data_IF_341449648039
#
_entry.id   IF_341449648039
#
_cell.length_a   1.000
_cell.length_b   1.000
_cell.length_c   1.000
_cell.angle_alpha   90.00
_cell.angle_beta   90.00
_cell.angle_gamma   90.00
#
_symmetry.space_group_name_H-M   'P 1'
#
loop_
_entity.id
_entity.type
_entity.pdbx_description
1 polymer ?
#
# COMPACT_ATOMS: atom_id res chain seq x y z
N UNK A 1 -12.98 -26.77 8.10
CA UNK A 1 -12.86 -25.68 7.20
C UNK A 1 -12.49 -26.16 5.75
N UNK A 2 -12.95 -26.26 5.01
CA UNK A 2 -12.45 -26.48 3.25
C UNK A 2 -12.05 -25.54 2.89
N UNK A 3 -10.57 -25.64 2.88
CA UNK A 3 -9.56 -24.79 2.27
C UNK A 3 -10.46 -24.60 0.32
N UNK A 4 -10.71 -23.69 0.22
CA UNK A 4 -11.58 -23.29 -1.53
C UNK A 4 -9.79 -23.35 -2.12
N UNK A 5 -9.22 -24.64 -2.63
CA UNK A 5 -8.99 -24.37 -3.72
C UNK A 5 -8.72 -23.64 -5.32
N UNK A 6 -8.10 -21.98 -4.08
CA UNK A 6 -7.81 -21.07 -5.29
C UNK A 6 -7.09 -21.99 -6.25
N UNK A 7 -7.93 -21.77 -7.87
CA UNK A 7 -6.86 -22.08 -8.70
C UNK A 7 -6.50 -20.68 -9.22
N UNK A 8 -5.22 -20.54 -9.42
CA UNK A 8 -4.53 -19.51 -9.91
C UNK A 8 -4.29 -19.77 -11.14
N UNK A 9 -4.88 -19.13 -12.79
CA UNK A 9 -4.33 -19.06 -14.36
C UNK A 9 -2.85 -18.48 -13.90
N UNK A 10 -2.56 -18.48 -15.19
CA UNK A 10 -0.87 -18.17 -15.63
C UNK A 10 -0.70 -16.67 -15.46
N UNK A 11 0.37 -16.72 -14.52
CA UNK A 11 0.26 -15.18 -14.05
C UNK A 11 1.41 -14.57 -14.46
N UNK A 12 2.18 -14.72 -15.50
CA UNK A 12 3.27 -14.11 -16.22
C UNK A 12 1.94 -13.52 -17.50
N UNK A 13 2.97 -12.33 -17.39
CA UNK A 13 2.34 -11.46 -18.32
C UNK A 13 3.68 -10.72 -19.24
N UNK A 14 3.69 -9.68 -20.46
CA UNK A 14 4.51 -9.17 -20.81
C UNK A 14 4.02 -7.44 -20.68
N UNK A 15 5.06 -6.80 -21.21
CA UNK A 15 4.91 -5.33 -21.00
C UNK A 15 3.78 -5.11 -22.33
N UNK A 16 3.44 -5.91 -23.02
CA UNK A 16 2.52 -5.84 -24.03
C UNK A 16 1.00 -5.80 -23.30
N UNK A 17 1.07 -7.11 -22.80
CA UNK A 17 -0.09 -7.64 -22.41
C UNK A 17 -0.96 -6.68 -20.92
N UNK A 18 0.10 -5.72 -20.21
CA UNK A 18 -0.17 -4.41 -19.30
C UNK A 18 -0.54 -3.09 -19.61
N UNK A 19 -0.59 -3.04 -21.35
CA UNK A 19 -0.71 -2.16 -22.28
C UNK A 19 -1.85 -2.42 -22.77
N UNK A 20 -2.60 -3.26 -23.07
CA UNK A 20 -3.21 -3.76 -23.59
C UNK A 20 -4.71 -4.05 -22.65
N UNK A 21 -4.22 -4.06 -21.26
CA UNK A 21 -5.59 -4.39 -20.38
C UNK A 21 -5.21 -4.22 -19.25
N UNK A 22 -6.06 -3.06 -18.70
CA UNK A 22 -5.47 -1.52 -17.62
C UNK A 22 -6.59 -2.58 -16.79
N UNK A 23 -7.09 -3.45 -16.67
CA UNK A 23 -7.80 -3.75 -15.34
C UNK A 23 -7.01 -4.24 -14.04
N UNK A 24 -6.29 -4.02 -14.17
CA UNK A 24 -4.81 -3.75 -12.97
C UNK A 24 -5.05 -2.44 -12.50
N UNK A 25 -5.15 -1.09 -13.43
CA UNK A 25 -5.54 -0.25 -12.61
C UNK A 25 -6.57 0.22 -12.06
N UNK A 26 -6.93 0.56 -10.59
CA UNK A 26 -8.29 0.97 -10.35
C UNK A 26 -8.34 2.44 -9.62
N UNK A 27 -9.30 3.13 -9.80
CA UNK A 27 -9.93 4.81 -9.50
C UNK A 27 -10.47 4.09 -8.33
N UNK A 28 -10.44 4.97 -7.30
CA UNK A 28 -11.07 5.52 -6.17
C UNK A 28 -12.75 6.63 -6.99
N UNK A 29 -13.72 6.13 -6.52
CA UNK A 29 -15.03 6.77 -6.45
C UNK A 29 -15.00 8.28 -5.19
N UNK A 30 -15.97 9.05 -6.10
CA UNK A 30 -15.96 9.62 -4.39
C UNK A 30 -16.37 9.89 -3.27
N UNK A 31 -17.34 8.36 -3.23
CA UNK A 31 -18.00 7.99 -2.24
C UNK A 31 -16.97 6.74 -1.35
N UNK A 32 -15.74 6.35 -2.29
CA UNK A 32 -14.46 6.03 -1.61
C UNK A 32 -13.65 6.96 -1.31
N UNK A 33 -13.68 7.90 -1.99
CA UNK A 33 -12.68 9.02 -1.03
C UNK A 33 -13.61 9.70 -0.08
N UNK A 34 -14.73 9.85 0.06
CA UNK A 34 -15.22 10.08 1.53
C UNK A 34 -15.06 9.33 2.21
N UNK A 35 -15.29 7.80 2.44
CA UNK A 35 -15.03 7.05 2.98
C UNK A 35 -13.41 6.87 3.80
N UNK A 36 -12.58 7.20 3.01
CA UNK A 36 -11.40 7.44 3.71
C UNK A 36 -10.78 8.63 4.07
N UNK A 37 -11.18 9.81 3.81
CA UNK A 37 -11.51 11.09 4.29
C UNK A 37 -12.35 11.05 5.63
N UNK A 38 -13.49 10.44 5.65
CA UNK A 38 -14.57 10.27 7.09
C UNK A 38 -13.26 9.61 8.14
N UNK A 39 -13.01 8.16 7.75
CA UNK A 39 -11.75 7.41 8.62
C UNK A 39 -10.73 7.89 9.06
N UNK A 40 -10.12 8.71 7.83
CA UNK A 40 -8.60 9.51 8.44
C UNK A 40 -8.92 10.43 9.83
N UNK A 41 -10.37 11.24 9.72
CA UNK A 41 -11.02 12.91 10.40
C UNK A 41 -11.06 11.96 11.61
N UNK A 42 -11.59 10.53 11.80
CA UNK A 42 -11.66 9.95 12.74
C UNK A 42 -10.76 9.64 13.79
N UNK A 43 -9.47 8.65 13.07
CA UNK A 43 -8.72 8.14 13.61
C UNK A 43 -7.49 9.40 13.90
N UNK A 44 -7.41 10.98 13.57
CA UNK A 44 -7.11 12.34 13.87
C UNK A 44 -7.43 12.23 15.36
N UNK A 45 -8.73 12.29 15.25
CA UNK A 45 -9.31 12.57 16.93
C UNK A 45 -8.75 11.71 17.96
N UNK A 46 -9.02 10.58 17.72
CA UNK A 46 -8.36 9.34 18.74
C UNK A 46 -7.05 9.37 19.34
N UNK A 47 -6.10 10.51 18.34
CA UNK A 47 -5.05 10.77 18.99
C UNK A 47 -4.03 9.23 19.54
N UNK A 48 -4.13 8.27 18.70
CA UNK A 48 -3.63 6.92 19.29
C UNK A 48 -2.01 6.45 18.58
N UNK A 49 -1.21 6.01 19.12
CA UNK A 49 -0.53 5.23 18.21
C UNK A 49 -0.39 4.20 17.45
N UNK A 50 0.31 4.69 16.21
CA UNK A 50 -0.32 4.10 15.15
C UNK A 50 -0.33 2.26 15.87
N UNK A 51 0.93 1.89 15.80
CA UNK A 51 1.27 0.02 16.32
C UNK A 51 0.17 -0.21 17.29
N UNK A 52 -0.74 0.65 17.89
CA UNK A 52 -1.97 0.38 18.89
C UNK A 52 -2.83 0.19 18.10
N UNK A 53 -3.47 0.90 16.62
CA UNK A 53 -4.38 0.87 16.39
C UNK A 53 -4.85 -0.31 15.59
N UNK A 54 -6.24 -0.51 15.59
CA UNK A 54 -7.45 -1.40 15.11
C UNK A 54 -8.13 -0.56 14.15
N UNK A 55 -8.69 -2.05 13.34
CA UNK A 55 -9.70 -1.72 12.32
C UNK A 55 -10.82 -0.29 12.94
N UNK A 56 -11.00 -0.94 13.75
CA UNK A 56 -11.95 0.16 14.46
C UNK A 56 -12.16 1.58 14.67
N UNK A 57 -10.32 1.50 14.81
CA UNK A 57 -9.85 3.02 15.06
C UNK A 57 -9.76 3.87 13.95
N UNK A 58 -9.77 3.26 12.68
CA UNK A 58 -10.22 3.59 11.49
C UNK A 58 -11.25 3.44 10.20
N UNK A 59 -12.61 3.58 10.53
CA UNK A 59 -13.66 2.76 10.28
C UNK A 59 -14.00 3.52 8.83
N UNK A 60 -13.79 2.11 7.81
CA UNK A 60 -14.20 2.58 6.63
C UNK A 60 -15.79 2.36 6.27
N UNK A 61 -16.17 3.10 5.73
CA UNK A 61 -17.37 3.11 5.09
C UNK A 61 -17.25 1.58 4.10
N UNK A 62 -18.78 1.39 3.79
CA UNK A 62 -18.56 -0.01 2.91
C UNK A 62 -18.36 0.05 1.38
N UNK A 63 -17.87 1.18 0.78
CA UNK A 63 -17.46 1.68 -0.41
C UNK A 63 -16.13 1.64 -0.52
N UNK A 64 -15.00 2.06 0.59
CA UNK A 64 -13.72 2.30 0.82
C UNK A 64 -13.64 1.09 0.96
N UNK A 65 -14.07 0.64 1.96
CA UNK A 65 -13.72 -0.99 2.21
C UNK A 65 -13.88 -1.86 1.18
N UNK A 66 -14.80 -1.83 0.21
CA UNK A 66 -14.90 -2.56 -0.71
C UNK A 66 -14.27 -2.48 -2.47
N UNK A 67 -13.26 -0.96 -2.04
CA UNK A 67 -12.48 -0.48 -2.76
C UNK A 67 -11.15 -1.37 -2.57
N UNK A 68 -10.68 -1.41 -1.63
CA UNK A 68 -9.53 -2.31 -0.79
C UNK A 68 -9.53 -4.03 -1.14
N UNK A 69 -10.81 -4.23 -1.00
CA UNK A 69 -10.99 -5.29 -1.10
C UNK A 69 -10.90 -5.92 -2.61
N UNK A 70 -11.36 -5.08 -3.77
CA UNK A 70 -11.30 -5.18 -5.16
C UNK A 70 -10.01 -5.16 -5.45
N UNK A 71 -9.24 -4.10 -4.74
CA UNK A 71 -7.45 -3.99 -5.23
C UNK A 71 -6.67 -5.19 -4.74
N UNK A 72 -7.12 -5.73 -3.15
CA UNK A 72 -6.38 -7.18 -3.21
C UNK A 72 -6.77 -8.31 -3.98
N UNK A 73 -8.30 -8.09 -4.72
CA UNK A 73 -8.63 -9.36 -5.63
C UNK A 73 -7.67 -9.24 -6.88
N UNK A 74 -7.22 -8.19 -7.07
CA UNK A 74 -6.87 -7.83 -7.90
C UNK A 74 -5.25 -8.30 -8.30
N UNK A 75 -4.58 -7.67 -7.06
CA UNK A 75 -3.12 -8.15 -6.76
C UNK A 75 -3.13 -9.57 -6.29
N UNK A 76 -4.13 -10.30 -6.07
CA UNK A 76 -4.15 -12.08 -5.92
C UNK A 76 -4.28 -12.33 -6.97
N UNK A 77 -4.88 -11.38 -8.44
CA UNK A 77 -5.16 -12.20 -9.54
C UNK A 77 -3.85 -13.20 -10.73
N UNK A 78 -4.60 -12.38 -12.05
CA UNK A 78 -3.44 -12.58 -12.86
C UNK A 78 -2.26 -11.53 -13.02
N UNK A 79 -2.57 -10.45 -11.96
CA UNK A 79 -1.56 -9.41 -12.79
C UNK A 79 -0.57 -9.57 -11.55
N UNK A 80 -0.72 -9.63 -10.08
CA UNK A 80 -0.03 -9.87 -9.16
C UNK A 80 0.26 -8.56 -8.73
N UNK A 81 -0.23 -7.65 -8.62
CA UNK A 81 -0.25 -6.36 -8.82
C UNK A 81 -1.56 -5.69 -8.79
N UNK A 82 -1.88 -4.07 -8.48
CA UNK A 82 -2.81 -3.28 -8.43
C UNK A 82 -2.14 -1.97 -8.11
N UNK A 83 -2.58 -1.03 -8.98
CA UNK A 83 -2.70 0.37 -8.96
C UNK A 83 -4.13 0.75 -8.72
N UNK A 84 -3.82 1.64 -7.20
CA UNK A 84 -5.02 2.00 -6.84
C UNK A 84 -4.92 3.86 -6.73
N UNK A 85 -5.79 4.19 -7.55
CA UNK A 85 -5.52 5.81 -7.97
C UNK A 85 -6.83 6.64 -7.37
N UNK A 86 -6.41 7.85 -6.61
CA UNK A 86 -7.71 9.14 -6.45
C UNK A 86 -7.57 9.56 -4.60
N UNK A 87 -6.75 8.87 -3.99
CA UNK A 87 -5.93 8.95 -2.71
C UNK A 87 -6.03 10.61 -3.32
N UNK A 88 -6.23 11.61 -2.20
CA UNK A 88 -5.93 13.13 -1.97
C UNK A 88 -5.03 13.26 -1.63
N UNK A 89 -3.80 12.80 -1.62
CA UNK A 89 -2.50 12.77 -1.19
C UNK A 89 -1.87 14.20 -1.08
N UNK A 90 -2.42 15.14 -1.96
CA UNK A 90 -1.93 16.75 -2.06
C UNK A 90 -2.58 17.20 -1.21
N UNK A 91 -3.91 17.09 -0.61
CA UNK A 91 -4.45 17.83 0.64
C UNK A 91 -4.15 17.00 1.77
N UNK A 92 -3.34 16.06 2.04
CA UNK A 92 -2.68 15.57 3.51
C UNK A 92 -1.22 15.81 4.00
N UNK A 93 -0.99 16.60 4.94
CA UNK A 93 0.17 16.27 5.88
C UNK A 93 0.85 14.82 5.98
N UNK A 94 1.69 15.22 5.92
CA UNK A 94 2.97 14.29 5.85
C UNK A 94 2.52 13.08 7.07
N UNK A 95 2.04 13.47 8.21
CA UNK A 95 1.39 12.80 9.17
C UNK A 95 0.33 12.18 8.91
N UNK A 96 -0.99 12.91 8.41
CA UNK A 96 -2.05 12.86 7.72
C UNK A 96 -2.07 11.20 6.66
N UNK A 97 -0.87 11.27 5.83
CA UNK A 97 -0.47 10.67 5.19
C UNK A 97 0.11 9.41 5.76
N UNK A 98 0.79 9.14 6.59
CA UNK A 98 1.32 8.18 7.25
C UNK A 98 -0.24 7.59 8.29
N UNK A 99 -0.80 8.34 8.88
CA UNK A 99 -2.17 7.78 9.03
C UNK A 99 -2.95 6.98 8.48
N UNK A 100 -3.20 7.82 7.48
CA UNK A 100 -4.21 6.81 6.35
C UNK A 100 -3.33 5.87 5.99
N UNK A 101 -2.44 6.10 5.71
CA UNK A 101 -2.00 4.89 4.81
C UNK A 101 -1.77 3.35 5.78
N UNK A 102 -1.16 3.90 7.46
CA UNK A 102 -1.38 2.78 8.15
C UNK A 102 -2.23 2.52 8.37
N UNK A 103 -3.45 3.15 8.71
CA UNK A 103 -5.38 2.65 8.80
C UNK A 103 -5.98 2.19 7.95
N UNK A 104 -4.99 2.32 6.28
CA UNK A 104 -5.88 1.30 5.06
C UNK A 104 -5.14 -0.01 5.21
N UNK A 105 -3.96 -0.06 5.43
CA UNK A 105 -2.76 -0.95 5.78
C UNK A 105 -3.59 -2.23 6.79
N UNK A 106 -4.76 -1.58 7.69
CA UNK A 106 -5.35 -2.94 8.52
C UNK A 106 -6.35 -3.11 8.24
N UNK A 107 -6.87 -3.01 7.30
CA UNK A 107 -7.64 -3.96 6.43
C UNK A 107 -6.90 -4.27 5.15
N UNK A 108 -5.61 -4.68 4.91
CA UNK A 108 -4.47 -5.55 3.65
C UNK A 108 -4.31 -6.47 4.56
N UNK A 109 -3.93 -6.52 5.71
CA UNK A 109 -3.33 -7.73 6.65
C UNK A 109 -2.31 -7.33 7.64
N UNK A 110 -1.87 -7.74 8.50
CA UNK A 110 -1.00 -7.44 9.91
C UNK A 110 0.73 -7.15 8.59
N UNK A 111 0.65 -5.84 9.51
CA UNK A 111 2.19 -4.82 9.50
C UNK A 111 3.25 -5.88 9.87
N UNK A 112 4.39 -6.46 8.63
CA UNK A 112 5.32 -6.75 8.90
C UNK A 112 6.50 -5.37 9.45
N UNK A 113 7.37 -5.91 10.13
CA UNK A 113 8.52 -5.25 10.56
C UNK A 113 9.60 -5.27 9.31
N UNK A 114 9.71 -4.10 8.70
CA UNK A 114 10.90 -3.84 7.89
C UNK A 114 12.37 -3.92 8.43
N UNK A 115 13.03 -3.48 9.34
CA UNK A 115 14.27 -3.52 10.11
C UNK A 115 14.39 -4.00 11.09
N UNK A 116 15.27 -3.54 11.73
CA UNK A 116 16.16 -4.06 12.90
C UNK A 116 15.65 -3.42 13.96
N UNK A 117 15.03 -2.15 13.57
CA UNK A 117 14.01 -0.99 14.72
C UNK A 117 12.67 -1.25 15.09
N UNK A 118 12.18 -2.06 14.07
CA UNK A 118 10.99 -3.11 14.32
C UNK A 118 10.09 -1.46 13.40
N UNK A 119 10.42 -0.90 12.78
CA UNK A 119 9.85 -0.14 11.81
C UNK A 119 9.03 -0.92 10.89
N UNK A 120 7.50 -0.71 10.49
CA UNK A 120 6.53 -1.27 9.80
C UNK A 120 6.12 -0.55 8.64
N UNK A 121 6.65 0.72 8.26
CA UNK A 121 6.42 1.66 7.30
C UNK A 121 7.78 2.35 6.90
N UNK A 122 8.42 2.92 6.28
CA UNK A 122 9.37 3.08 5.68
C UNK A 122 9.40 4.08 4.67
N UNK A 123 9.93 5.93 5.25
CA UNK A 123 9.85 6.80 3.67
C UNK A 123 10.87 6.58 2.70
N UNK A 124 10.40 6.18 1.58
CA UNK A 124 10.89 6.22 0.72
C UNK A 124 11.71 7.28 0.13
N UNK A 125 12.82 7.69 -0.27
CA UNK A 125 13.70 8.59 -0.75
C UNK A 125 15.15 8.81 -0.61
N UNK A 126 15.61 9.66 -1.61
CA UNK A 126 16.80 10.04 -1.76
C UNK A 126 17.40 10.60 -0.26
N UNK A 127 18.14 10.13 0.52
CA UNK A 127 19.26 10.72 1.72
C UNK A 127 20.15 10.62 1.43
N UNK A 128 21.11 10.12 -0.09
CA UNK A 128 22.53 9.68 -0.08
C UNK A 128 22.90 8.83 0.25
N UNK A 129 22.39 7.69 0.99
CA UNK A 129 22.62 6.73 1.18
C UNK A 129 23.36 5.76 0.06
N UNK A 130 23.93 4.65 0.38
CA UNK A 130 24.34 3.56 -0.58
C UNK A 130 23.68 2.19 0.28
N UNK A 131 23.09 1.34 -0.57
CA UNK A 131 22.91 -0.13 -0.13
C UNK A 131 23.84 -1.02 -0.72
N UNK A 132 24.86 -0.83 -1.36
CA UNK A 132 25.94 -1.35 -1.74
C UNK A 132 27.07 -1.73 -0.75
N UNK A 133 26.73 -0.89 0.88
CA UNK A 133 27.24 -0.89 1.72
C UNK A 133 27.16 -1.87 2.70
N UNK A 134 27.68 -2.39 3.73
CA UNK A 134 27.13 -3.08 4.78
C UNK A 134 26.15 -2.49 5.85
N UNK A 135 25.03 -3.08 5.61
CA UNK A 135 23.64 -2.66 6.21
C UNK A 135 23.38 -1.57 5.95
N UNK A 136 23.10 -0.95 4.40
CA UNK A 136 22.88 0.01 3.37
C UNK A 136 21.19 -0.52 3.04
N UNK A 137 20.62 0.28 2.99
CA UNK A 137 19.13 -0.25 2.45
C UNK A 137 18.65 0.49 1.20
N UNK A 138 17.92 0.06 0.13
CA UNK A 138 17.80 0.29 -0.93
C UNK A 138 16.79 1.96 -0.55
N UNK A 139 15.47 1.62 0.16
CA UNK A 139 15.09 2.76 0.29
C UNK A 139 15.59 4.25 0.70
N UNK A 140 16.94 3.92 1.22
CA UNK A 140 17.27 5.94 1.36
C UNK A 140 18.12 6.32 0.05
N UNK A 141 18.20 5.55 -0.86
CA UNK A 141 19.49 5.85 -2.03
C UNK A 141 18.58 6.13 -3.08
N UNK A 142 19.45 6.79 -4.28
CA UNK A 142 18.95 7.07 -5.71
C UNK A 142 19.11 5.86 -6.50
N UNK A 143 20.01 5.32 -5.88
CA UNK A 143 20.66 3.78 -6.96
C UNK A 143 19.66 3.04 -7.85
N UNK A 144 20.21 2.17 -8.90
CA UNK A 144 19.19 1.11 -9.15
C UNK A 144 19.08 0.34 -8.12
N UNK A 145 17.94 -0.10 -7.78
CA UNK A 145 17.54 -1.48 -7.65
C UNK A 145 17.74 -2.59 -8.50
N UNK A 146 18.34 -3.89 -7.95
CA UNK A 146 18.30 -5.27 -8.62
C UNK A 146 17.10 -6.10 -8.62
N UNK A 147 16.37 -6.51 -9.18
CA UNK A 147 15.56 -7.47 -9.14
C UNK A 147 15.54 -8.00 -7.93
N UNK A 148 14.47 -8.33 -7.60
CA UNK A 148 14.31 -8.47 -5.81
C UNK A 148 12.47 -8.98 -5.39
N UNK A 149 12.76 -9.64 -4.62
CA UNK A 149 11.72 -9.92 -4.13
C UNK A 149 11.65 -9.78 -2.73
N UNK A 150 10.17 -9.90 -1.89
CA UNK A 150 10.11 -9.11 -0.75
C UNK A 150 9.96 -10.22 0.40
N UNK A 151 9.91 -10.05 1.46
CA UNK A 151 9.76 -11.41 2.17
C UNK A 151 8.45 -11.31 2.92
N UNK A 152 7.65 -11.12 2.25
CA UNK A 152 5.78 -10.64 2.76
C UNK A 152 4.78 -11.36 1.13
N UNK A 153 3.71 -11.34 1.78
CA UNK A 153 2.83 -12.06 0.66
C UNK A 153 2.13 -10.67 -0.33
N UNK A 154 2.08 -9.44 0.65
CA UNK A 154 1.97 -8.48 0.14
C UNK A 154 2.83 -6.89 0.20
N UNK A 155 3.60 -6.12 -0.79
CA UNK A 155 4.15 -4.64 -0.67
C UNK A 155 3.46 -3.94 -0.92
N UNK A 156 2.88 -2.84 -0.30
CA UNK A 156 2.05 -1.69 -0.58
C UNK A 156 2.99 -0.62 -0.49
N UNK A 157 2.89 0.45 -1.24
CA UNK A 157 3.45 1.52 -1.83
C UNK A 157 2.64 3.08 -1.41
N UNK A 158 2.66 4.32 -1.10
CA UNK A 158 2.03 5.34 -1.57
C UNK A 158 2.85 6.34 -1.69
N UNK A 159 2.54 6.52 -3.17
CA UNK A 159 3.21 7.48 -3.91
C UNK A 159 2.71 8.92 -3.57
N UNK A 160 3.48 9.85 -2.84
CA UNK A 160 2.96 11.14 -2.65
C UNK A 160 3.40 12.30 -3.64
N UNK A 161 4.63 12.12 -3.85
CA UNK A 161 5.69 12.93 -5.52
C UNK A 161 6.19 11.45 -6.19
N UNK A 162 5.98 12.02 -7.42
CA UNK A 162 6.58 11.37 -8.74
C UNK A 162 8.37 11.82 -8.76
N UNK A 163 9.12 10.54 -8.68
CA UNK A 163 10.33 11.04 -8.83
C UNK A 163 10.88 12.06 -10.14
N UNK A 164 11.77 13.16 -10.13
CA UNK A 164 11.77 14.08 -11.14
C UNK A 164 12.90 13.01 -12.47
#
# INVERSE_FOLDING_TARGET
>A
MSLTKISFGPRAWTAQDVCRDTSWIQRLSDDEVYGVRAALSHAKKLNKPLLEMVQADFPLNDAARQALDRAIAVTQGRWGMCLLKGFPVDEWSEADTKLAYWGLSLYMGVGRTQNRASQVMNDVRDEGGSYKVKGGRGYNTNAQLDFHQDSCDVVALLCRRTAK
#
